data_IF_020105663497
#
_entry.id   IF_020105663497
#
_cell.length_a   1.000
_cell.length_b   1.000
_cell.length_c   1.000
_cell.angle_alpha   90.00
_cell.angle_beta   90.00
_cell.angle_gamma   90.00
#
_symmetry.space_group_name_H-M   'P 1'
#
loop_
_entity.id
_entity.type
_entity.pdbx_description
1 polymer ?
#
# COMPACT_ATOMS: atom_id res chain seq x y z
N UNK A 1 17.28 5.77 22.65
CA UNK A 1 17.75 5.12 24.19
C UNK A 1 17.39 6.10 25.30
N UNK A 2 16.89 5.46 26.53
CA UNK A 2 16.67 6.35 27.53
C UNK A 2 17.63 7.18 28.09
N UNK A 3 17.71 8.01 28.54
CA UNK A 3 18.62 9.65 29.34
C UNK A 3 17.96 9.56 30.87
N UNK A 4 18.80 10.02 31.63
CA UNK A 4 18.14 10.81 32.70
C UNK A 4 19.02 11.56 33.46
N UNK A 5 18.72 12.41 34.59
CA UNK A 5 20.05 13.02 35.07
C UNK A 5 20.60 11.94 35.87
N UNK A 6 21.41 12.16 37.01
CA UNK A 6 21.91 11.01 38.06
C UNK A 6 21.46 10.69 38.87
N UNK A 7 19.77 11.31 39.65
CA UNK A 7 19.10 10.91 40.15
C UNK A 7 18.01 11.31 39.71
N UNK A 8 16.71 10.77 39.95
CA UNK A 8 15.45 10.50 39.63
C UNK A 8 14.38 10.45 40.51
N UNK A 9 14.80 10.41 41.74
CA UNK A 9 13.76 10.46 43.01
C UNK A 9 12.17 11.06 42.56
N UNK A 10 12.97 12.62 43.16
CA UNK A 10 11.86 13.28 42.76
C UNK A 10 10.85 13.45 41.49
N UNK A 11 11.13 13.32 40.32
CA UNK A 11 10.73 13.27 39.14
C UNK A 11 9.76 12.00 39.13
N UNK A 12 10.60 10.68 39.46
CA UNK A 12 9.60 9.08 39.60
C UNK A 12 8.19 9.71 40.35
N UNK A 13 8.99 10.35 41.64
CA UNK A 13 7.52 10.24 42.66
C UNK A 13 6.48 11.34 41.96
N UNK A 14 6.53 12.31 41.54
CA UNK A 14 6.13 13.14 40.75
C UNK A 14 5.44 12.46 39.21
N UNK A 15 5.84 11.89 38.37
CA UNK A 15 5.27 10.91 37.31
C UNK A 15 4.28 10.03 37.86
N UNK A 16 4.69 9.38 39.02
CA UNK A 16 4.11 8.32 39.46
C UNK A 16 2.40 9.04 40.02
N UNK A 17 2.42 10.18 41.01
CA UNK A 17 1.33 10.71 41.36
C UNK A 17 0.21 11.25 40.00
N UNK A 18 1.45 11.54 39.17
CA UNK A 18 0.38 12.22 37.69
C UNK A 18 -0.04 11.04 37.06
N UNK A 19 0.50 10.28 36.95
CA UNK A 19 -0.15 8.72 36.42
C UNK A 19 -1.37 8.30 37.25
N UNK A 20 -1.18 8.61 38.56
CA UNK A 20 -2.85 8.20 39.06
C UNK A 20 -3.61 9.19 38.45
N UNK A 21 -3.74 10.17 38.27
CA UNK A 21 -4.80 11.39 37.07
C UNK A 21 -4.47 11.30 36.04
N UNK A 22 -3.69 10.67 35.08
CA UNK A 22 -4.04 10.85 33.72
C UNK A 22 -4.65 9.88 33.32
N UNK A 23 -5.68 10.54 32.49
CA UNK A 23 -6.50 9.64 31.75
C UNK A 23 -6.17 9.46 30.07
N UNK A 24 -6.57 8.07 29.49
CA UNK A 24 -6.18 8.39 28.01
C UNK A 24 -7.55 9.35 26.94
N UNK A 25 -6.57 10.37 26.09
CA UNK A 25 -7.79 10.95 25.39
C UNK A 25 -8.23 10.33 24.62
N UNK A 26 -9.01 10.97 24.18
CA UNK A 26 -10.29 10.62 23.05
C UNK A 26 -9.60 10.31 21.98
N UNK A 27 -10.05 9.20 21.37
CA UNK A 27 -9.47 8.65 20.10
C UNK A 27 -10.68 9.38 18.87
N UNK A 28 -10.17 11.00 18.92
CA UNK A 28 -11.57 11.60 17.83
C UNK A 28 -10.75 11.53 16.30
N UNK A 29 -9.99 11.08 16.07
CA UNK A 29 -9.57 10.92 14.81
C UNK A 29 -9.29 9.66 14.33
N UNK A 30 -9.38 9.20 12.47
CA UNK A 30 -9.34 7.98 12.31
C UNK A 30 -8.08 8.24 10.70
N UNK A 31 -6.90 7.15 11.02
CA UNK A 31 -6.32 7.33 9.85
C UNK A 31 -6.60 5.65 9.35
N UNK A 32 -6.16 5.86 8.42
CA UNK A 32 -6.39 4.72 7.05
C UNK A 32 -5.42 4.50 6.66
N UNK A 33 -4.59 3.19 7.56
CA UNK A 33 -3.36 2.67 6.61
C UNK A 33 -4.19 1.72 5.34
N UNK A 34 -4.03 2.46 4.30
CA UNK A 34 -4.37 1.72 2.90
C UNK A 34 -3.28 0.35 2.55
N UNK A 35 -3.59 -0.71 2.71
CA UNK A 35 -2.97 -2.07 2.43
C UNK A 35 -2.24 -1.67 0.84
N UNK A 36 -0.65 -1.71 0.69
CA UNK A 36 -0.13 -2.07 -0.79
C UNK A 36 0.10 -2.94 -1.31
N UNK A 37 -1.02 -4.02 -0.82
CA UNK A 37 -2.01 -5.22 -1.44
C UNK A 37 -3.33 -5.43 -1.82
N UNK A 38 -3.38 -5.77 -2.85
CA UNK A 38 -4.98 -5.40 -3.11
C UNK A 38 -5.86 -6.45 -2.87
N UNK A 39 -5.46 -7.58 -2.18
CA UNK A 39 -6.20 -8.28 -0.91
C UNK A 39 -6.06 -8.65 0.04
N UNK A 40 -5.49 -7.84 0.56
CA UNK A 40 -6.52 -7.12 1.86
C UNK A 40 -6.81 -5.85 2.09
N UNK A 41 -7.51 -5.42 3.17
CA UNK A 41 -8.30 -4.66 3.37
C UNK A 41 -7.55 -3.17 3.97
N UNK A 42 -7.76 -2.21 3.70
CA UNK A 42 -7.59 -1.13 4.29
C UNK A 42 -7.46 -0.92 5.41
N UNK A 43 -6.57 -0.59 6.88
CA UNK A 43 -6.63 -0.95 8.16
C UNK A 43 -7.06 0.56 8.19
N UNK A 44 -8.60 0.53 8.89
CA UNK A 44 -8.53 1.91 9.57
C UNK A 44 -8.71 1.88 11.70
N UNK A 45 -7.85 2.96 11.90
CA UNK A 45 -7.65 3.18 13.32
C UNK A 45 -8.22 4.37 13.64
N UNK A 46 -8.47 4.17 14.84
CA UNK A 46 -8.86 5.32 15.81
C UNK A 46 -7.39 6.22 16.64
N UNK A 47 -7.40 7.52 16.35
CA UNK A 47 -6.24 8.24 17.38
C UNK A 47 -6.69 9.53 18.16
N UNK A 48 -6.22 9.57 19.12
CA UNK A 48 -6.22 10.82 19.74
C UNK A 48 -5.02 12.14 19.04
N UNK A 49 -5.76 13.44 18.84
CA UNK A 49 -4.60 14.02 18.03
C UNK A 49 -3.73 14.59 19.33
N UNK A 50 -2.34 15.06 18.36
CA UNK A 50 -1.63 15.85 19.27
C UNK A 50 -1.64 17.17 20.43
N UNK A 51 -2.98 18.19 19.94
CA UNK A 51 -3.69 18.72 20.61
C UNK A 51 -4.37 18.18 21.73
N UNK A 52 -5.19 17.42 21.89
CA UNK A 52 -6.27 16.51 22.71
C UNK A 52 -5.26 15.91 23.76
N UNK A 53 -4.08 14.98 23.43
CA UNK A 53 -2.87 14.23 24.25
C UNK A 53 -2.02 15.69 24.55
N UNK A 54 -1.58 16.31 24.35
CA UNK A 54 -1.14 17.68 25.05
C UNK A 54 -2.01 18.69 26.27
N UNK A 55 -3.62 18.31 26.43
CA UNK A 55 -4.35 18.76 27.06
C UNK A 55 -4.27 18.42 28.22
N UNK A 56 -4.54 17.32 27.93
CA UNK A 56 -4.25 16.10 29.12
C UNK A 56 -3.03 16.15 29.67
N UNK A 57 -1.94 16.07 28.85
CA UNK A 57 -0.77 15.53 29.93
C UNK A 57 -0.28 17.11 30.45
N UNK A 58 -0.28 18.07 29.85
CA UNK A 58 0.41 19.55 30.69
C UNK A 58 -0.37 19.63 31.67
N UNK A 59 -1.99 19.36 31.70
CA UNK A 59 -2.91 19.55 32.99
C UNK A 59 -2.30 18.86 34.37
N UNK A 60 -2.20 17.43 33.80
CA UNK A 60 -1.57 17.15 34.89
C UNK A 60 -0.02 16.82 35.32
N UNK A 61 1.00 17.09 34.80
CA UNK A 61 2.00 16.87 34.29
C UNK A 61 2.35 18.59 35.86
N UNK A 62 1.45 19.39 35.13
CA UNK A 62 2.19 20.49 35.88
C UNK A 62 1.38 20.82 36.98
N UNK A 63 0.94 20.22 37.85
CA UNK A 63 -0.23 19.57 38.91
C UNK A 63 1.42 19.00 39.77
N UNK A 64 2.00 18.37 38.95
CA UNK A 64 3.31 17.85 39.67
C UNK A 64 4.37 18.75 39.80
N UNK A 65 4.46 19.79 38.91
CA UNK A 65 5.35 20.12 38.57
C UNK A 65 6.55 19.67 37.26
N UNK A 66 5.81 18.65 36.50
CA UNK A 66 6.70 18.40 35.26
C UNK A 66 6.20 19.12 34.23
N UNK A 67 7.27 19.38 33.59
CA UNK A 67 7.32 20.43 32.32
C UNK A 67 7.96 19.42 31.19
N UNK A 68 7.29 19.20 29.79
CA UNK A 68 7.45 18.59 28.75
C UNK A 68 8.33 19.69 27.50
N UNK A 69 9.65 19.06 27.59
CA UNK A 69 9.88 19.73 26.03
C UNK A 69 10.30 18.88 25.16
N UNK A 70 10.37 19.57 23.94
CA UNK A 70 10.44 18.27 22.98
C UNK A 70 10.97 19.28 21.74
N UNK A 71 12.39 18.55 21.36
CA UNK A 71 13.15 18.84 20.64
C UNK A 71 13.84 18.14 19.40
N UNK A 72 14.10 18.77 18.32
CA UNK A 72 14.76 17.90 17.06
C UNK A 72 16.08 18.17 16.72
N UNK A 73 16.70 17.26 16.74
CA UNK A 73 18.47 17.08 16.11
C UNK A 73 18.74 16.21 14.39
N UNK A 74 19.61 16.76 14.03
CA UNK A 74 19.91 15.74 12.79
C UNK A 74 21.17 15.51 12.84
N UNK A 75 21.21 14.33 12.64
CA UNK A 75 22.46 13.64 12.53
C UNK A 75 23.39 13.39 11.48
N UNK A 76 24.43 13.92 12.16
CA UNK A 76 25.15 14.12 10.48
C UNK A 76 26.11 13.47 9.59
N UNK A 77 25.84 12.19 10.57
CA UNK A 77 26.53 10.96 10.02
C UNK A 77 25.70 10.63 8.62
N UNK A 78 23.92 10.60 9.58
CA UNK A 78 23.09 9.29 8.14
C UNK A 78 22.32 10.35 8.07
N UNK A 79 21.90 11.50 8.26
CA UNK A 79 20.86 12.78 7.64
C UNK A 79 19.97 12.33 8.64
N UNK A 80 19.95 11.42 9.51
CA UNK A 80 18.56 11.13 10.00
C UNK A 80 18.21 11.94 11.21
N UNK A 81 16.59 12.67 11.33
CA UNK A 81 16.09 13.79 12.38
C UNK A 81 15.68 12.58 13.42
N UNK A 82 16.08 12.65 14.76
CA UNK A 82 15.30 12.55 16.28
C UNK A 82 14.75 13.34 16.51
N UNK A 83 13.49 12.86 17.11
CA UNK A 83 13.16 13.72 18.12
C UNK A 83 13.57 13.74 19.51
N UNK A 84 13.95 14.33 20.21
CA UNK A 84 14.09 14.55 21.55
C UNK A 84 13.11 14.19 22.91
N UNK A 85 12.38 13.47 23.40
CA UNK A 85 11.53 14.29 24.39
C UNK A 85 11.78 13.99 25.59
N UNK A 86 11.61 15.47 26.14
CA UNK A 86 12.07 15.50 27.85
C UNK A 86 11.01 15.98 28.85
N UNK A 87 11.08 14.98 29.70
CA UNK A 87 10.38 15.75 31.02
C UNK A 87 11.02 16.08 32.12
N UNK A 88 10.85 17.36 32.68
CA UNK A 88 11.55 18.00 33.43
C UNK A 88 11.21 18.37 35.11
N UNK A 89 11.42 17.92 36.03
CA UNK A 89 11.15 18.18 37.44
C UNK A 89 11.80 19.49 37.84
N UNK A 90 10.75 20.48 38.37
CA UNK A 90 10.94 21.71 39.59
C UNK A 90 12.48 21.15 40.55
N UNK A 91 12.65 20.50 40.92
CA UNK A 91 13.97 19.91 41.21
C UNK A 91 15.41 19.81 40.58
N UNK A 92 15.37 19.66 39.39
CA UNK A 92 16.43 19.60 38.14
C UNK A 92 16.51 18.19 37.84
N UNK A 93 15.68 17.12 38.26
CA UNK A 93 15.66 15.90 37.62
C UNK A 93 15.29 15.98 36.65
N UNK A 94 15.15 14.98 35.74
CA UNK A 94 14.78 14.89 34.28
C UNK A 94 14.87 13.57 33.43
N UNK A 95 13.93 12.84 32.91
CA UNK A 95 13.94 12.13 32.28
C UNK A 95 14.29 12.28 30.59
N UNK A 96 14.66 11.35 29.69
CA UNK A 96 14.24 11.59 28.11
C UNK A 96 14.53 10.20 27.59
N UNK A 97 13.98 10.51 25.85
CA UNK A 97 13.83 9.37 25.44
C UNK A 97 14.38 10.34 23.72
N UNK A 98 14.96 9.34 23.31
CA UNK A 98 15.28 9.68 21.64
C UNK A 98 14.26 8.88 20.53
N UNK A 99 13.37 9.63 19.54
CA UNK A 99 13.00 8.81 19.02
C UNK A 99 13.37 9.37 17.12
N UNK A 100 13.74 8.34 16.61
CA UNK A 100 14.18 8.27 14.92
C UNK A 100 12.85 8.75 14.36
N UNK A 101 12.48 10.13 13.66
CA UNK A 101 11.18 10.53 13.10
C UNK A 101 11.30 10.73 11.42
N UNK A 102 12.46 10.44 10.87
CA UNK A 102 12.67 10.31 9.29
C UNK A 102 14.07 10.36 9.32
N UNK A 103 14.45 10.09 7.35
CA UNK A 103 15.77 10.34 6.89
C UNK A 103 16.14 11.36 6.40
N UNK A 104 17.06 11.91 6.00
CA UNK A 104 17.58 13.39 5.54
C UNK A 104 16.99 13.57 4.08
N UNK A 105 16.14 12.57 3.44
CA UNK A 105 16.36 12.74 2.55
C UNK A 105 14.72 13.33 2.54
N UNK A 106 13.86 12.87 3.67
CA UNK A 106 12.52 13.46 3.69
C UNK A 106 12.31 15.02 4.26
N UNK A 107 13.85 15.62 4.72
CA UNK A 107 13.62 17.17 4.22
C UNK A 107 12.86 17.97 3.33
N UNK A 108 13.24 17.46 1.92
CA UNK A 108 13.08 17.89 0.45
C UNK A 108 11.42 17.88 0.55
N UNK A 109 10.85 17.19 1.30
CA UNK A 109 9.26 17.47 1.16
C UNK A 109 9.39 17.48 2.65
N UNK A 110 8.64 18.99 3.01
CA UNK A 110 8.29 19.92 4.17
C UNK A 110 7.07 19.11 4.74
N UNK A 111 5.59 18.49 4.16
CA UNK A 111 4.81 18.51 4.28
C UNK A 111 4.91 16.85 4.67
N UNK A 112 5.59 15.95 4.47
CA UNK A 112 6.14 14.87 5.20
C UNK A 112 6.68 14.52 6.43
N UNK A 113 7.30 15.62 6.24
CA UNK A 113 8.83 15.96 7.83
C UNK A 113 7.49 16.42 9.20
N UNK A 114 6.67 17.24 8.72
CA UNK A 114 6.00 17.73 9.54
C UNK A 114 4.58 16.63 9.95
N UNK A 115 4.43 15.92 9.47
CA UNK A 115 3.82 14.81 9.78
C UNK A 115 4.27 13.43 10.57
N UNK A 116 5.29 13.28 9.90
CA UNK A 116 5.96 12.15 10.89
C UNK A 116 6.80 13.05 11.68
N UNK A 117 7.17 14.24 12.25
CA UNK A 117 7.08 14.99 13.26
C UNK A 117 6.21 14.99 14.44
N UNK A 118 4.85 15.60 13.54
CA UNK A 118 3.55 15.38 14.46
C UNK A 118 3.39 13.96 14.98
N UNK A 119 3.24 12.96 14.05
CA UNK A 119 3.18 11.31 14.67
C UNK A 119 4.41 11.05 15.49
N UNK A 120 5.75 11.18 15.04
CA UNK A 120 6.73 10.70 16.32
C UNK A 120 6.42 12.16 17.51
N UNK A 121 6.17 13.15 17.67
CA UNK A 121 5.88 13.82 19.11
C UNK A 121 4.40 13.42 20.00
N UNK A 122 3.73 12.62 18.73
CA UNK A 122 2.38 12.17 19.96
C UNK A 122 2.91 10.63 20.79
N UNK A 123 3.63 9.81 19.24
CA UNK A 123 3.56 8.54 20.64
C UNK A 123 5.38 8.75 21.51
N UNK A 124 6.10 9.40 21.08
CA UNK A 124 7.38 9.80 22.26
C UNK A 124 6.83 10.22 23.59
N UNK A 125 5.76 11.30 23.47
CA UNK A 125 5.44 11.42 24.70
C UNK A 125 4.29 11.05 25.39
N UNK A 126 3.27 9.51 24.79
CA UNK A 126 2.45 9.23 25.10
C UNK A 126 3.08 8.01 25.64
N UNK A 127 4.20 7.37 25.12
CA UNK A 127 5.05 6.54 25.84
C UNK A 127 5.20 6.71 26.84
N UNK A 128 6.24 8.08 27.50
CA UNK A 128 7.27 8.12 28.41
C UNK A 128 5.87 8.57 29.43
N UNK A 129 4.87 9.08 29.53
CA UNK A 129 3.54 9.07 30.50
C UNK A 129 2.87 8.52 30.79
N UNK A 130 2.85 7.09 29.84
CA UNK A 130 1.80 5.92 30.12
C UNK A 130 0.99 6.06 30.01
N UNK A 131 0.30 6.81 28.70
CA UNK A 131 -0.88 6.84 27.94
C UNK A 131 -1.01 6.19 27.29
N UNK A 132 -2.15 5.41 26.49
CA UNK A 132 -2.73 5.23 25.51
C UNK A 132 -3.84 5.63 24.38
N UNK A 133 -3.41 6.74 22.92
CA UNK A 133 -3.74 7.64 22.26
C UNK A 133 -4.09 6.79 21.07
N UNK A 134 -4.29 5.74 20.90
CA UNK A 134 -5.06 4.91 19.58
C UNK A 134 -5.15 3.70 19.65
N UNK A 135 -5.79 2.99 18.99
CA UNK A 135 -6.68 1.59 19.06
C UNK A 135 -5.65 0.59 19.07
N UNK A 136 -5.37 -0.50 19.59
CA UNK A 136 -4.20 -1.61 19.60
C UNK A 136 -5.33 -2.66 18.24
N UNK A 137 -4.05 -2.72 17.36
CA UNK A 137 -4.22 -3.34 16.07
C UNK A 137 -3.96 -4.70 16.00
N UNK A 138 -3.06 -5.52 16.82
CA UNK A 138 -2.32 -6.39 17.43
C UNK A 138 -3.11 -7.15 17.94
N UNK A 139 -3.61 -7.05 18.66
CA UNK A 139 -5.11 -7.76 19.71
C UNK A 139 -6.15 -8.55 18.67
N UNK A 140 -5.81 -9.96 19.12
CA UNK A 140 -6.78 -10.60 18.03
C UNK A 140 -8.07 -10.21 18.41
N UNK A 141 -9.21 -10.57 17.22
CA UNK A 141 -10.44 -9.71 16.95
C UNK A 141 -11.41 -10.97 18.67
N UNK A 142 -11.09 -10.56 19.72
CA UNK A 142 -12.10 -10.89 20.90
C UNK A 142 -13.23 -9.97 21.22
N UNK A 143 -14.07 -9.16 20.12
CA UNK A 143 -14.85 -8.49 20.26
C UNK A 143 -16.12 -9.36 19.44
N UNK A 144 -16.15 -10.46 19.43
CA UNK A 144 -17.54 -11.15 19.39
C UNK A 144 -18.26 -10.16 20.18
N UNK A 145 -19.00 -9.21 19.75
CA UNK A 145 -19.77 -8.25 20.50
C UNK A 145 -21.14 -8.59 19.52
N UNK A 146 -22.72 -9.45 20.89
CA UNK A 146 -23.47 -9.47 20.38
C UNK A 146 -24.37 -8.60 19.39
N UNK A 147 -24.95 -8.95 18.26
CA UNK A 147 -25.48 -7.29 17.38
C UNK A 147 -26.75 -6.52 18.39
N UNK A 148 -26.46 -5.46 18.15
CA UNK A 148 -27.34 -4.60 19.03
C UNK A 148 -28.70 -4.10 17.41
N UNK A 149 -29.83 -4.21 18.71
CA UNK A 149 -31.11 -4.43 17.35
C UNK A 149 -30.74 -2.60 17.18
N UNK A 150 -31.69 -2.65 15.98
CA UNK A 150 -32.03 -1.25 15.25
C UNK A 150 -32.92 -0.60 15.77
N UNK A 151 -32.86 0.47 15.72
CA UNK A 151 -33.35 2.30 16.69
C UNK A 151 -34.07 2.80 15.29
N UNK A 152 -35.47 3.40 15.18
CA UNK A 152 -36.25 3.62 14.50
C UNK A 152 -36.05 4.38 13.68
N UNK A 153 -36.24 5.26 12.26
CA UNK A 153 -36.06 6.35 11.46
C UNK A 153 -36.92 7.63 11.80
N UNK A 154 -36.65 8.50 12.57
CA UNK A 154 -37.25 9.81 12.55
C UNK A 154 -36.85 11.11 11.79
N UNK A 155 -37.48 11.66 10.48
CA UNK A 155 -37.45 12.60 9.82
C UNK A 155 -37.41 14.35 10.39
N UNK A 156 -36.98 14.99 9.79
CA UNK A 156 -36.39 16.20 10.59
C UNK A 156 -36.84 17.83 10.16
N UNK A 157 -36.32 18.60 11.19
CA UNK A 157 -36.41 20.08 10.78
C UNK A 157 -36.43 21.13 12.36
N UNK A 158 -35.42 21.93 12.45
CA UNK A 158 -34.95 22.50 11.14
C UNK A 158 -33.73 24.11 11.60
N UNK A 159 -32.67 23.81 11.15
CA UNK A 159 -31.39 25.16 11.73
C UNK A 159 -31.53 26.25 12.49
N UNK A 160 -30.22 26.38 13.04
CA UNK A 160 -29.39 27.27 13.13
C UNK A 160 -27.92 27.43 13.20
N UNK A 161 -27.61 28.46 13.26
CA UNK A 161 -25.69 29.04 12.56
C UNK A 161 -25.04 29.52 13.65
N UNK A 162 -23.74 29.80 13.78
CA UNK A 162 -22.20 28.82 13.14
C UNK A 162 -21.19 29.13 13.56
N UNK A 163 -19.82 28.98 13.63
CA UNK A 163 -19.40 28.21 12.27
C UNK A 163 -18.50 26.70 12.96
N UNK A 164 -18.16 26.23 11.95
CA UNK A 164 -16.98 25.43 12.06
C UNK A 164 -16.13 25.30 11.40
N UNK A 165 -14.26 25.91 11.52
CA UNK A 165 -13.45 25.41 10.61
C UNK A 165 -13.30 23.93 9.54
N UNK A 166 -13.07 24.09 8.36
CA UNK A 166 -13.29 22.45 8.10
C UNK A 166 -12.13 22.15 7.83
N UNK A 167 -11.44 20.68 8.59
CA UNK A 167 -10.69 20.08 7.43
C UNK A 167 -10.71 19.54 6.12
N UNK A 168 -9.91 19.34 5.28
CA UNK A 168 -10.64 19.51 3.92
C UNK A 168 -9.92 17.51 3.99
N UNK A 169 -11.15 17.32 3.27
CA UNK A 169 -11.13 16.20 2.41
C UNK A 169 -10.80 16.95 0.94
N UNK A 170 -10.04 16.53 -0.36
CA UNK A 170 -9.50 17.14 -1.20
C UNK A 170 -10.93 17.51 -1.59
N UNK A 171 -11.32 18.43 -2.01
CA UNK A 171 -12.57 19.46 -2.39
C UNK A 171 -12.49 18.56 -3.78
N UNK A 172 -13.96 18.51 -4.05
CA UNK A 172 -14.33 18.29 -5.58
C UNK A 172 -14.18 19.51 -6.12
N UNK A 173 -13.39 19.49 -6.92
CA UNK A 173 -13.53 21.30 -7.61
C UNK A 173 -14.54 21.53 -8.00
N UNK A 174 -14.69 22.99 -8.22
CA UNK A 174 -15.98 23.56 -9.00
C UNK A 174 -15.38 23.35 -10.56
N UNK A 175 -16.80 23.57 -10.99
CA UNK A 175 -16.96 22.87 -12.37
C UNK A 175 -16.22 23.48 -13.44
N UNK A 176 -15.54 25.08 -12.94
CA UNK A 176 -14.28 25.10 -14.55
C UNK A 176 -13.39 24.53 -14.01
N UNK A 177 -12.84 24.83 -12.60
CA UNK A 177 -11.44 24.19 -12.51
C UNK A 177 -11.22 22.61 -12.57
N UNK A 178 -12.62 21.93 -12.51
CA UNK A 178 -12.57 20.83 -12.91
C UNK A 178 -12.38 20.45 -14.66
N UNK A 179 -13.27 21.62 -15.29
CA UNK A 179 -12.96 21.42 -16.56
C UNK A 179 -11.41 21.63 -17.64
N UNK A 180 -10.83 22.82 -16.46
CA UNK A 180 -9.44 23.35 -17.09
C UNK A 180 -8.32 21.71 -16.57
N UNK A 181 -8.71 21.18 -15.53
CA UNK A 181 -7.74 20.11 -14.90
C UNK A 181 -8.25 18.77 -15.95
N UNK A 182 -9.70 18.39 -16.09
CA UNK A 182 -9.59 17.78 -17.12
C UNK A 182 -8.78 18.08 -18.70
N UNK A 183 -9.11 19.07 -19.50
CA UNK A 183 -8.63 19.24 -20.44
C UNK A 183 -7.18 18.93 -20.45
N UNK A 184 -6.23 19.74 -19.33
CA UNK A 184 -4.73 19.32 -19.17
C UNK A 184 -4.74 17.76 -18.88
N UNK A 185 -5.40 17.41 -18.23
CA UNK A 185 -5.18 15.28 -18.19
C UNK A 185 -5.21 15.15 -19.37
N UNK A 186 -6.52 15.30 -20.10
CA UNK A 186 -6.36 14.99 -21.92
C UNK A 186 -5.35 15.37 -22.81
N UNK A 187 -5.21 16.08 -22.56
CA UNK A 187 -3.77 16.75 -23.23
C UNK A 187 -2.37 15.82 -22.72
N UNK A 188 -2.65 15.71 -21.75
CA UNK A 188 -1.06 14.69 -21.18
C UNK A 188 -1.21 13.40 -21.64
N UNK A 189 -2.45 12.67 -21.80
CA UNK A 189 -2.91 11.54 -22.28
C UNK A 189 -3.06 11.55 -24.07
N UNK A 190 -2.84 12.24 -24.42
CA UNK A 190 -3.07 12.51 -26.10
C UNK A 190 -1.56 11.80 -26.77
N UNK A 191 -0.55 12.00 -25.99
CA UNK A 191 0.91 12.09 -26.88
C UNK A 191 1.62 10.55 -26.12
N UNK A 192 1.28 9.92 -25.15
CA UNK A 192 1.42 8.51 -24.95
C UNK A 192 1.58 7.25 -25.54
N UNK A 193 2.36 6.61 -26.21
CA UNK A 193 2.31 5.67 -27.16
C UNK A 193 2.93 4.69 -26.46
N UNK A 194 3.31 3.96 -25.62
CA UNK A 194 3.51 2.71 -24.96
C UNK A 194 2.82 1.98 -23.74
N UNK A 195 2.55 1.41 -23.11
CA UNK A 195 1.88 0.81 -22.58
C UNK A 195 2.41 0.92 -20.94
N UNK A 196 3.47 0.86 -20.93
CA UNK A 196 4.45 1.48 -19.82
C UNK A 196 4.37 2.70 -19.48
N UNK A 197 4.45 3.73 -19.99
CA UNK A 197 4.27 5.20 -20.14
C UNK A 197 2.69 5.54 -19.98
N UNK A 198 1.90 4.46 -20.45
CA UNK A 198 0.27 4.69 -19.77
C UNK A 198 -0.02 4.25 -18.05
N UNK A 199 0.69 3.31 -17.76
CA UNK A 199 0.95 2.56 -16.89
C UNK A 199 1.47 3.58 -15.66
N UNK A 200 2.92 4.46 -15.99
CA UNK A 200 2.67 4.97 -15.01
C UNK A 200 2.54 6.32 -14.93
N UNK A 201 1.78 7.24 -16.10
CA UNK A 201 1.19 8.43 -16.39
C UNK A 201 -0.23 8.18 -15.56
N UNK A 202 -0.92 6.70 -15.45
CA UNK A 202 -2.38 6.37 -14.57
C UNK A 202 -2.21 5.96 -13.04
N UNK A 203 -0.93 5.99 -12.58
CA UNK A 203 -0.14 5.60 -11.30
C UNK A 203 -0.41 7.44 -10.62
N UNK A 204 -0.06 8.39 -12.00
CA UNK A 204 0.67 9.65 -11.16
C UNK A 204 -0.78 10.14 -11.28
N UNK A 205 -1.72 9.89 -12.63
CA UNK A 205 -2.84 10.84 -12.47
C UNK A 205 -4.63 10.43 -11.51
N UNK A 206 -4.36 9.08 -11.06
CA UNK A 206 -5.56 8.31 -10.13
C UNK A 206 -5.57 9.16 -9.12
N UNK A 207 -4.70 9.51 -8.36
CA UNK A 207 -5.15 10.20 -7.07
C UNK A 207 -5.65 11.74 -7.64
N UNK A 208 -5.21 12.50 -8.50
CA UNK A 208 -5.45 14.03 -8.96
C UNK A 208 -6.98 13.46 -9.67
N UNK A 209 -7.28 12.71 -10.22
CA UNK A 209 -8.85 12.59 -10.94
C UNK A 209 -9.66 12.49 -9.53
N UNK A 210 -9.58 12.27 -8.47
CA UNK A 210 -10.70 12.01 -7.31
C UNK A 210 -10.63 13.40 -6.72
N UNK A 211 -10.31 14.41 -7.86
CA UNK A 211 -10.67 16.06 -6.86
C UNK A 211 -11.24 16.58 -8.33
N UNK A 212 -11.79 16.06 -9.32
CA UNK A 212 -12.43 16.24 -10.66
C UNK A 212 -13.79 16.08 -9.85
N UNK A 213 -14.84 17.06 -10.70
CA UNK A 213 -16.19 16.54 -10.73
C UNK A 213 -16.08 15.45 -11.35
N UNK A 214 -17.59 14.94 -11.08
CA UNK A 214 -17.64 13.56 -11.69
C UNK A 214 -17.97 13.50 -13.10
N UNK A 215 -18.43 14.12 -13.62
CA UNK A 215 -18.85 14.16 -15.59
C UNK A 215 -17.10 14.00 -15.70
N UNK A 216 -16.04 14.88 -15.31
CA UNK A 216 -14.95 15.30 -16.10
C UNK A 216 -14.10 13.84 -15.39
N UNK A 217 -14.74 13.41 -14.80
CA UNK A 217 -13.67 12.48 -13.89
C UNK A 217 -13.75 11.49 -15.08
N UNK A 218 -14.95 10.61 -15.64
CA UNK A 218 -15.15 9.83 -16.52
C UNK A 218 -15.03 9.87 -18.04
N UNK A 219 -14.67 11.67 -18.36
CA UNK A 219 -13.94 11.92 -19.70
C UNK A 219 -12.39 11.38 -19.74
N UNK A 220 -12.09 11.52 -18.66
CA UNK A 220 -10.64 11.30 -18.55
C UNK A 220 -10.41 9.91 -18.51
N UNK A 221 -11.39 8.95 -17.97
CA UNK A 221 -11.31 7.73 -17.80
C UNK A 221 -11.51 7.15 -19.43
N UNK A 222 -12.48 7.38 -19.94
CA UNK A 222 -13.15 6.92 -21.01
C UNK A 222 -11.71 7.02 -22.41
N UNK A 223 -10.87 8.68 -22.07
CA UNK A 223 -10.00 8.57 -22.88
C UNK A 223 -8.95 8.01 -22.60
N UNK A 224 -8.42 6.95 -21.67
CA UNK A 224 -7.36 6.17 -21.09
C UNK A 224 -7.92 4.59 -21.31
N UNK A 225 -8.84 4.17 -21.36
CA UNK A 225 -9.08 3.19 -22.40
C UNK A 225 -9.13 3.11 -23.24
N UNK A 226 -10.02 3.71 -24.14
CA UNK A 226 -9.44 3.90 -26.01
C UNK A 226 -8.60 3.91 -26.01
N UNK A 227 -7.53 4.87 -25.40
CA UNK A 227 -5.80 4.38 -25.62
C UNK A 227 -5.36 3.34 -25.19
N UNK A 228 -5.59 2.31 -23.71
CA UNK A 228 -5.48 1.53 -23.64
C UNK A 228 -5.68 0.02 -24.97
N UNK A 229 -6.73 0.14 -25.62
CA UNK A 229 -7.37 -0.54 -26.37
C UNK A 229 -7.20 -0.45 -27.24
N UNK A 230 -6.44 0.91 -28.03
CA UNK A 230 -5.98 1.40 -29.22
C UNK A 230 -4.34 0.19 -29.52
N UNK A 231 -3.63 0.42 -28.00
CA UNK A 231 -2.24 -0.29 -27.84
C UNK A 231 -2.41 -1.24 -28.18
N UNK A 232 -3.74 -2.58 -27.16
CA UNK A 232 -3.83 -3.46 -27.23
C UNK A 232 -3.61 -3.95 -28.47
N UNK A 233 -4.92 -3.67 -29.13
CA UNK A 233 -4.91 -3.75 -30.78
C UNK A 233 -3.63 -3.57 -31.95
N UNK A 234 -2.69 -3.08 -31.35
CA UNK A 234 -1.19 -3.08 -32.20
C UNK A 234 -0.52 -3.82 -31.88
N UNK A 235 -0.59 -4.40 -30.57
CA UNK A 235 0.38 -5.70 -30.14
C UNK A 235 -0.34 -6.80 -30.91
N UNK A 236 -1.59 -7.12 -31.31
CA UNK A 236 -2.05 -8.42 -31.93
C UNK A 236 -1.41 -8.37 -33.19
N UNK A 237 -0.95 -7.27 -33.92
CA UNK A 237 -1.35 -7.60 -35.67
C UNK A 237 0.79 -7.29 -35.94
N UNK A 238 1.41 -8.17 -35.10
CA UNK A 238 2.55 -8.88 -35.76
C UNK A 238 2.95 -10.21 -36.17
N UNK A 239 1.33 -10.76 -36.98
CA UNK A 239 1.28 -12.45 -36.70
C UNK A 239 0.08 -12.69 -37.28
N UNK A 240 -0.02 -12.05 -38.61
CA UNK A 240 -0.90 -12.82 -39.29
C UNK A 240 -0.34 -11.82 -40.66
N UNK A 241 0.17 -11.89 -41.67
CA UNK A 241 0.76 -11.51 -42.87
C UNK A 241 0.11 -12.74 -43.84
N UNK A 242 0.15 -13.08 -44.83
CA UNK A 242 -0.58 -14.22 -46.06
C UNK A 242 -1.42 -15.12 -45.58
N UNK A 243 -2.45 -14.92 -46.27
CA UNK A 243 -3.30 -15.78 -47.36
C UNK A 243 -4.44 -15.02 -47.40
N UNK A 244 -4.77 -14.50 -48.72
CA UNK A 244 -6.05 -14.43 -49.29
C UNK A 244 -6.36 -15.69 -50.02
N UNK A 245 -7.52 -16.08 -50.30
CA UNK A 245 -7.99 -15.88 -52.17
C UNK A 245 -9.78 -15.22 -52.31
N UNK A 246 -9.79 -14.92 -53.08
CA UNK A 246 -11.31 -13.99 -53.75
C UNK A 246 -11.96 -15.30 -54.15
N UNK A 247 -13.41 -14.88 -53.74
CA UNK A 247 -14.49 -15.42 -54.06
C UNK A 247 -15.99 -14.85 -53.84
N UNK A 248 -16.76 -14.09 -55.02
CA UNK A 248 -17.93 -13.80 -55.58
C UNK A 248 -18.88 -14.12 -55.12
N UNK A 249 -19.78 -13.14 -54.43
CA UNK A 249 -21.73 -13.45 -54.97
C UNK A 249 -22.07 -12.12 -53.94
N UNK A 250 -23.60 -12.24 -55.16
CA UNK A 250 -23.78 -10.74 -54.77
C UNK A 250 -25.56 -11.23 -54.56
N UNK A 251 -26.09 -9.90 -54.52
CA UNK A 251 -27.95 -9.63 -53.80
C UNK A 251 -28.31 -10.15 -52.72
N UNK A 252 -29.55 -9.80 -52.54
CA UNK A 252 -30.00 -8.53 -52.30
C UNK A 252 -31.47 -8.59 -51.57
N UNK A 253 -31.85 -7.67 -50.77
CA UNK A 253 -33.64 -7.54 -50.73
C UNK A 253 -34.16 -8.37 -49.75
N UNK A 254 -35.35 -8.05 -49.13
CA UNK A 254 -35.92 -6.94 -48.44
C UNK A 254 -36.75 -7.00 -47.11
N UNK A 255 -37.26 -6.34 -46.59
CA UNK A 255 -38.38 -6.66 -45.11
C UNK A 255 -38.74 -7.11 -44.51
N UNK A 256 -38.53 -7.40 -43.17
CA UNK A 256 -39.45 -6.92 -42.23
C UNK A 256 -40.44 -7.92 -41.19
N UNK A 257 -40.87 -7.40 -40.28
CA UNK A 257 -42.21 -8.18 -39.37
C UNK A 257 -41.93 -9.58 -38.71
N UNK A 258 -42.53 -9.65 -37.57
CA UNK A 258 -43.21 -10.69 -36.79
C UNK A 258 -42.74 -11.49 -35.71
N UNK A 259 -43.60 -10.67 -34.30
CA UNK A 259 -43.13 -11.14 -33.05
C UNK A 259 -42.52 -12.79 -32.41
N UNK A 260 -42.11 -12.47 -31.55
CA UNK A 260 -42.83 -13.17 -30.41
C UNK A 260 -42.54 -14.87 -30.24
N UNK A 261 -41.41 -15.39 -29.36
CA UNK A 261 -41.70 -16.15 -27.84
C UNK A 261 -40.29 -17.39 -27.91
N UNK A 262 -39.64 -17.25 -26.93
CA UNK A 262 -39.27 -17.97 -25.76
C UNK A 262 -38.29 -17.41 -24.81
N UNK A 263 -38.69 -17.34 -23.54
CA UNK A 263 -38.10 -17.96 -22.42
C UNK A 263 -36.66 -17.66 -21.89
N UNK A 264 -36.49 -16.69 -21.26
CA UNK A 264 -36.10 -16.04 -20.02
C UNK A 264 -34.63 -16.74 -19.81
N UNK A 265 -33.47 -16.00 -19.62
CA UNK A 265 -32.86 -16.07 -18.68
C UNK A 265 -32.30 -14.76 -18.18
N UNK A 266 -31.69 -14.62 -16.73
CA UNK A 266 -31.56 -13.85 -16.27
C UNK A 266 -30.00 -13.12 -15.54
N UNK A 267 -30.10 -12.02 -16.93
CA UNK A 267 -28.38 -11.47 -16.58
C UNK A 267 -28.59 -9.74 -16.52
N UNK A 268 -28.77 -9.22 -15.89
CA UNK A 268 -28.78 -7.48 -15.69
C UNK A 268 -26.70 -7.66 -15.46
N UNK A 269 -25.84 -7.21 -16.35
CA UNK A 269 -24.89 -6.61 -16.34
C UNK A 269 -24.77 -5.32 -15.87
N UNK A 270 -24.48 -5.57 -14.88
CA UNK A 270 -24.19 -4.35 -14.01
C UNK A 270 -22.37 -3.54 -14.32
N UNK A 271 -22.73 -2.82 -15.95
CA UNK A 271 -20.92 -2.21 -16.15
C UNK A 271 -20.59 -0.79 -15.00
N UNK A 272 -20.45 -1.57 -13.81
CA UNK A 272 -19.55 -0.51 -12.80
C UNK A 272 -18.18 -0.39 -13.54
N UNK A 273 -17.98 0.08 -14.08
CA UNK A 273 -16.57 0.27 -15.22
C UNK A 273 -15.54 1.26 -14.32
N UNK A 274 -15.17 0.85 -12.65
CA UNK A 274 -13.89 1.30 -12.03
C UNK A 274 -13.01 0.98 -12.68
N UNK A 275 -11.67 2.07 -12.72
CA UNK A 275 -10.38 1.53 -12.97
C UNK A 275 -9.60 0.52 -12.02
N UNK A 276 -9.96 -0.50 -12.41
CA UNK A 276 -9.56 -1.33 -11.30
C UNK A 276 -7.92 -1.09 -11.99
N UNK A 277 -7.22 -1.45 -10.81
CA UNK A 277 -5.33 -1.48 -11.18
C UNK A 277 -5.26 -2.47 -12.40
N UNK A 278 -4.31 -1.64 -13.49
CA UNK A 278 -3.68 -3.03 -14.01
C UNK A 278 -3.41 -3.95 -13.49
N UNK A 279 -3.85 -5.54 -13.59
CA UNK A 279 -3.92 -6.76 -12.91
C UNK A 279 -2.18 -7.11 -13.45
N UNK A 280 -1.24 -6.67 -12.40
CA UNK A 280 0.35 -7.31 -12.01
C UNK A 280 -0.20 -8.86 -12.38
N UNK A 281 0.99 -9.63 -13.59
CA UNK A 281 0.52 -11.01 -13.70
C UNK A 281 0.46 -12.21 -12.60
N UNK A 282 -0.87 -12.86 -12.46
CA UNK A 282 -1.02 -13.38 -11.21
C UNK A 282 0.03 -14.25 -10.99
N UNK A 283 1.09 -14.17 -9.58
CA UNK A 283 1.88 -15.46 -9.30
C UNK A 283 1.54 -16.75 -9.37
N UNK A 284 2.42 -17.86 -10.43
CA UNK A 284 1.67 -18.86 -10.39
C UNK A 284 2.40 -20.15 -9.48
N UNK A 285 1.19 -20.80 -9.11
CA UNK A 285 1.89 -21.79 -8.02
C UNK A 285 1.49 -22.91 -8.53
N UNK A 286 2.52 -23.45 -8.64
CA UNK A 286 2.73 -25.30 -8.90
C UNK A 286 3.07 -26.52 -7.71
N UNK A 287 2.39 -27.42 -7.14
CA UNK A 287 3.61 -28.28 -6.45
C UNK A 287 4.26 -29.34 -7.32
N UNK A 288 4.08 -29.61 -8.42
CA UNK A 288 4.48 -30.07 -9.40
C UNK A 288 6.02 -29.86 -9.81
N UNK A 289 5.50 -28.69 -10.02
CA UNK A 289 6.78 -27.87 -10.77
C UNK A 289 7.78 -27.83 -9.66
N UNK A 290 7.75 -27.10 -8.05
CA UNK A 290 8.90 -27.73 -7.12
C UNK A 290 8.90 -29.10 -6.70
N UNK A 291 8.00 -30.15 -7.23
CA UNK A 291 8.76 -31.53 -7.13
C UNK A 291 9.95 -31.88 -8.22
N UNK A 292 9.32 -31.42 -9.43
CA UNK A 292 10.06 -31.16 -10.41
C UNK A 292 11.72 -30.68 -9.92
N UNK A 293 11.23 -29.51 -9.57
CA UNK A 293 12.76 -28.76 -9.02
C UNK A 293 13.82 -29.77 -8.20
N UNK A 294 12.90 -30.23 -7.30
CA UNK A 294 13.64 -31.11 -6.39
C UNK A 294 14.70 -32.10 -6.75
N UNK A 295 14.23 -32.73 -8.44
CA UNK A 295 14.65 -33.96 -8.91
C UNK A 295 16.00 -33.75 -9.48
N UNK A 296 15.90 -32.01 -9.63
CA UNK A 296 17.03 -31.08 -10.68
C UNK A 296 18.85 -31.23 -9.86
N UNK A 297 20.08 -31.34 -10.53
CA UNK A 297 21.44 -31.48 -9.58
C UNK A 297 21.35 -29.51 -9.01
N UNK A 298 21.80 -29.75 -8.34
CA UNK A 298 22.31 -28.37 -7.40
C UNK A 298 22.98 -27.24 -8.49
N UNK A 299 22.60 -26.20 -9.20
CA UNK A 299 22.88 -24.98 -9.62
C UNK A 299 24.46 -25.14 -9.99
N UNK A 300 24.87 -25.29 -8.34
CA UNK A 300 26.08 -24.74 -8.29
C UNK A 300 27.23 -26.04 -8.20
N UNK A 301 26.81 -27.06 -7.25
CA UNK A 301 28.07 -28.08 -7.44
C UNK A 301 27.62 -29.09 -8.06
N UNK A 302 26.29 -29.56 -8.73
CA UNK A 302 25.60 -30.70 -9.11
C UNK A 302 25.58 -31.79 -8.66
N UNK A 303 25.42 -31.54 -7.28
CA UNK A 303 24.99 -33.00 -6.38
C UNK A 303 23.19 -32.88 -6.14
N UNK A 304 22.62 -33.86 -5.63
CA UNK A 304 21.45 -34.06 -5.41
C UNK A 304 21.94 -34.66 -3.87
N UNK A 305 20.36 -34.85 -3.07
CA UNK A 305 19.09 -34.07 -3.38
C UNK A 305 19.27 -32.37 -2.96
N UNK A 306 18.12 -32.05 -3.68
CA UNK A 306 18.03 -30.49 -4.10
C UNK A 306 17.00 -29.85 -3.10
N UNK A 307 17.01 -28.56 -2.85
CA UNK A 307 15.77 -27.83 -2.62
C UNK A 307 15.19 -26.77 -3.41
N UNK A 308 14.06 -26.58 -3.68
CA UNK A 308 14.17 -25.43 -4.60
C UNK A 308 13.77 -23.81 -3.90
N UNK A 309 14.56 -23.19 -4.52
CA UNK A 309 14.82 -21.64 -3.79
C UNK A 309 14.14 -20.80 -5.14
N UNK A 310 13.26 -19.90 -4.57
CA UNK A 310 12.57 -18.71 -5.10
C UNK A 310 13.29 -17.80 -5.03
N UNK A 311 14.09 -17.17 -6.16
CA UNK A 311 14.78 -15.85 -6.75
C UNK A 311 14.24 -14.81 -6.02
N UNK A 312 14.65 -14.40 -4.87
CA UNK A 312 13.70 -13.07 -4.54
C UNK A 312 13.92 -11.86 -5.25
N UNK A 313 14.35 -11.42 -6.17
CA UNK A 313 14.58 -10.26 -7.15
C UNK A 313 14.10 -10.50 -7.99
N UNK A 314 13.19 -11.56 -8.82
CA UNK A 314 12.93 -11.55 -9.82
C UNK A 314 11.35 -11.10 -10.09
N UNK A 315 10.72 -10.88 -8.87
CA UNK A 315 9.36 -10.13 -8.40
C UNK A 315 8.97 -9.30 -7.58
N UNK A 316 8.70 -8.05 -7.49
CA UNK A 316 8.78 -7.39 -6.27
C UNK A 316 7.96 -8.19 -4.68
N UNK A 317 8.89 -7.75 -3.92
CA UNK A 317 8.45 -8.22 -2.56
C UNK A 317 7.15 -7.50 -2.48
N UNK A 318 6.15 -8.56 -2.34
CA UNK A 318 4.49 -8.91 -1.51
C UNK A 318 4.55 -9.24 -0.54
N UNK A 319 3.82 -8.82 0.67
CA UNK A 319 3.77 -9.09 1.67
C UNK A 319 3.38 -10.76 2.35
N UNK A 320 3.75 -11.54 2.92
CA UNK A 320 3.40 -12.62 3.09
C UNK A 320 3.95 -13.66 1.67
N UNK A 321 4.19 -13.24 0.71
CA UNK A 321 3.55 -13.92 -0.50
C UNK A 321 5.50 -14.56 -1.33
N UNK A 322 5.93 -15.72 -1.11
CA UNK A 322 6.82 -15.61 -1.70
C UNK A 322 6.99 -15.75 -3.16
N UNK A 323 7.63 -15.21 -3.93
CA UNK A 323 8.33 -15.44 -5.43
C UNK A 323 7.18 -15.81 -6.02
N UNK A 324 6.97 -15.77 -7.43
CA UNK A 324 6.14 -16.56 -8.36
C UNK A 324 6.74 -18.30 -8.54
N UNK A 325 6.23 -19.32 -8.51
CA UNK A 325 6.86 -20.71 -8.72
C UNK A 325 7.62 -20.70 -10.00
N UNK A 326 7.54 -19.76 -10.66
CA UNK A 326 8.47 -20.38 -12.25
C UNK A 326 9.67 -19.21 -12.04
N UNK A 327 10.01 -18.75 -11.08
CA UNK A 327 11.31 -18.04 -10.46
C UNK A 327 11.88 -18.70 -9.38
N UNK A 328 11.82 -20.38 -9.60
CA UNK A 328 12.59 -21.30 -8.53
C UNK A 328 13.84 -22.40 -9.32
N UNK A 329 15.08 -22.19 -8.79
CA UNK A 329 16.25 -22.94 -8.95
C UNK A 329 16.48 -24.14 -8.20
N UNK A 330 17.51 -24.88 -8.93
CA UNK A 330 17.94 -26.08 -7.34
C UNK A 330 19.51 -25.71 -6.64
N UNK A 331 18.63 -25.51 -5.63
CA UNK A 331 20.16 -25.68 -4.83
C UNK A 331 20.16 -26.42 -3.37
N UNK A 332 21.41 -27.49 -3.09
CA UNK A 332 22.13 -28.33 -2.29
C UNK A 332 21.40 -27.35 -1.00
N UNK A 333 21.31 -28.44 0.28
CA UNK A 333 21.61 -27.53 1.60
C UNK A 333 22.41 -26.74 1.58
N UNK A 334 23.75 -27.03 1.60
CA UNK A 334 24.62 -26.41 1.90
C UNK A 334 24.39 -24.91 1.04
N UNK A 335 24.55 -24.88 -0.45
CA UNK A 335 24.80 -23.71 -1.16
C UNK A 335 23.26 -22.75 -0.51
N UNK A 336 22.45 -23.81 -0.56
CA UNK A 336 21.33 -22.51 -0.20
C UNK A 336 21.48 -22.32 1.24
N UNK A 337 21.99 -22.41 2.16
CA UNK A 337 22.48 -21.71 3.56
C UNK A 337 23.21 -20.68 3.44
N UNK A 338 24.29 -21.13 2.47
CA UNK A 338 25.58 -19.84 2.33
C UNK A 338 24.89 -18.90 1.60
N UNK A 339 23.61 -19.28 0.87
CA UNK A 339 23.02 -17.64 -0.24
C UNK A 339 22.27 -17.06 0.92
N UNK A 340 21.61 -18.02 1.89
CA UNK A 340 20.61 -16.95 2.99
C UNK A 340 21.59 -16.03 3.90
N UNK A 341 22.72 -17.16 4.41
CA UNK A 341 23.72 -16.28 5.27
C UNK A 341 24.68 -14.81 4.81
N UNK A 342 24.90 -14.81 3.31
CA UNK A 342 25.35 -13.60 2.48
C UNK A 342 24.54 -12.53 2.57
N UNK A 343 22.74 -12.92 2.96
CA UNK A 343 22.02 -11.67 2.47
C UNK A 343 21.63 -11.10 1.29
N UNK A 344 22.46 -10.94 0.98
CA UNK A 344 22.56 -10.28 -0.47
C UNK A 344 22.94 -10.94 -1.91
N UNK A 345 21.48 -11.19 -2.32
CA UNK A 345 21.14 -12.28 -2.98
C UNK A 345 21.42 -12.67 -4.19
N UNK A 346 21.59 -10.89 -4.80
CA UNK A 346 21.66 -10.61 -5.79
C UNK A 346 23.49 -10.60 -6.08
N UNK A 347 24.33 -9.97 -4.72
CA UNK A 347 25.50 -10.55 -5.26
C UNK A 347 26.10 -11.88 -4.67
N UNK A 348 25.31 -13.01 -4.17
CA UNK A 348 25.50 -13.87 -4.24
C UNK A 348 25.73 -14.64 -5.45
N UNK A 349 24.53 -14.69 -6.24
CA UNK A 349 24.69 -15.48 -7.77
C UNK A 349 25.82 -14.53 -8.50
N UNK A 350 26.18 -13.15 -8.34
CA UNK A 350 26.88 -13.01 -8.96
C UNK A 350 28.49 -13.15 -8.75
N UNK A 351 28.55 -13.74 -7.59
CA UNK A 351 30.39 -14.35 -7.23
C UNK A 351 30.15 -15.58 -7.44
N UNK A 352 29.18 -16.68 -7.70
CA UNK A 352 28.76 -17.95 -7.96
C UNK A 352 28.38 -17.74 -9.65
N UNK A 353 29.28 -16.88 -10.31
CA UNK A 353 29.12 -16.82 -12.07
C UNK A 353 27.42 -17.14 -12.54
N UNK A 354 26.49 -17.58 -12.04
CA UNK A 354 25.52 -17.61 -12.24
C UNK A 354 24.22 -16.85 -12.64
N UNK A 355 23.60 -17.16 -13.53
CA UNK A 355 22.42 -15.53 -13.60
C UNK A 355 21.14 -16.92 -13.55
N UNK A 356 20.33 -16.88 -12.33
CA UNK A 356 19.41 -17.77 -11.86
C UNK A 356 18.04 -17.73 -12.92
N UNK A 357 17.79 -16.33 -13.45
CA UNK A 357 16.41 -15.73 -13.95
C UNK A 357 16.17 -16.64 -15.84
N UNK A 358 17.15 -16.40 -15.86
CA UNK A 358 16.98 -17.46 -17.64
C UNK A 358 16.89 -19.05 -17.36
N UNK A 359 17.43 -19.54 -16.02
CA UNK A 359 17.59 -21.00 -16.22
C UNK A 359 16.09 -21.33 -15.34
N UNK A 360 15.74 -20.46 -14.56
CA UNK A 360 14.41 -20.51 -13.78
C UNK A 360 13.19 -20.46 -14.75
N UNK A 361 13.34 -19.81 -15.58
CA UNK A 361 12.59 -19.31 -16.82
C UNK A 361 12.34 -21.18 -17.92
N UNK A 362 13.74 -21.64 -17.89
CA UNK A 362 13.90 -22.86 -18.62
C UNK A 362 13.21 -23.63 -18.00
N UNK A 363 13.66 -24.05 -16.71
CA UNK A 363 13.07 -25.10 -15.99
C UNK A 363 11.86 -25.01 -15.82
N UNK A 364 10.82 -24.04 -15.75
CA UNK A 364 9.63 -23.48 -15.56
C UNK A 364 8.50 -24.06 -17.12
N UNK A 365 9.67 -24.16 -18.04
CA UNK A 365 9.03 -24.67 -19.56
C UNK A 365 8.86 -25.73 -19.57
N UNK A 366 10.20 -26.72 -19.06
CA UNK A 366 10.74 -28.03 -19.01
C UNK A 366 9.69 -28.36 -18.36
N UNK A 367 8.85 -28.07 -17.28
CA UNK A 367 8.13 -28.82 -15.85
C UNK A 367 7.76 -29.42 -16.30
N UNK A 368 6.78 -30.62 -16.07
CA UNK A 368 5.80 -31.82 -16.20
C UNK A 368 4.03 -31.23 -16.56
N UNK A 369 4.09 -29.37 -16.17
CA UNK A 369 2.91 -29.24 -16.16
C UNK A 369 2.18 -28.20 -17.85
N UNK A 370 3.54 -28.13 -17.88
CA UNK A 370 2.96 -27.99 -19.25
C UNK A 370 2.79 -28.88 -20.42
N UNK A 371 3.17 -30.21 -20.18
CA UNK A 371 3.60 -31.53 -20.67
C UNK A 371 1.81 -31.86 -21.10
N UNK A 372 0.75 -32.16 -20.83
CA UNK A 372 -0.93 -32.02 -20.86
C UNK A 372 -1.02 -31.17 -21.91
N UNK A 373 -0.64 -30.35 -22.44
CA UNK A 373 -1.39 -30.12 -23.82
C UNK A 373 -0.87 -30.26 -25.62
N UNK A 374 -0.07 -31.16 -25.41
CA UNK A 374 0.69 -31.60 -27.04
C UNK A 374 0.50 -33.43 -26.65
N UNK A 375 -1.11 -33.88 -26.75
CA UNK A 375 -1.73 -35.44 -26.57
C UNK A 375 -2.83 -35.18 -26.64
N UNK A 376 -3.04 -34.86 -27.93
CA UNK A 376 -4.24 -35.21 -28.31
C UNK A 376 -4.10 -35.31 -30.07
#
# INVERSE_FOLDING_TARGET
>A
MHRSSERIGAIAAALAKAQGELTNPEKTMTATIYSPFPREGSRTFRYASLASGLDVVRKTLSQQEIATIQTTRTEQATGHIYLTTLLAHSSGEWISSDLPVCAGKDLEAPHRMGAALTYARRYALFALVGIAGEDDLDAPDSSAAPPTPPEPNIAPSPKSKSPKINGERPAILNQNKSSELRDQLLGEIAPLETSDDLLVWAKRTLPIKNSLAQADARSVEDAYQQKLTKLESFGTNVAEDQLAPAGRGQTQDDFSSGEANHSGDNSRADLQGQLAFPKEPARKRSKAHLQFVRTQPCLICKQTPCDPHHVKFAQPRSLGRKVSDEFTVPLCRAHHQQLHRKGNEKAWWSDMQVLPLPIAKQLWMSSPIHRSSAAQ
#
